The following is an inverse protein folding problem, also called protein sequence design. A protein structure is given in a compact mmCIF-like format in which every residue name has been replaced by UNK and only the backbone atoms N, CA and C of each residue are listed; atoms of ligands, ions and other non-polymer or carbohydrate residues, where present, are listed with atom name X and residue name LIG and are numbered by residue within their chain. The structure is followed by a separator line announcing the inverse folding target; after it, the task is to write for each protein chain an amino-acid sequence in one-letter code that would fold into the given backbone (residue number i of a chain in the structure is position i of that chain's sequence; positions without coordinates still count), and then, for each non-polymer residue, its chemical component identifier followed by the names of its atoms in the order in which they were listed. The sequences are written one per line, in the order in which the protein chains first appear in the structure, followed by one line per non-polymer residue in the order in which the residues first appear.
data_IF_399586504103
#
_entry.id   IF_399586504103
#
_cell.length_a   1.000
_cell.length_b   1.000
_cell.length_c   1.000
_cell.angle_alpha   90.00
_cell.angle_beta   90.00
_cell.angle_gamma   90.00
#
_symmetry.space_group_name_H-M   'P 1'
#
loop_
_entity.id
_entity.type
_entity.pdbx_description
1 polymer ?
#
# COMPACT_ATOMS: atom_id res chain seq x y z
N UNK A 1 28.26 -20.07 -47.73
CA UNK A 1 28.30 -20.33 -46.28
C UNK A 1 26.64 -20.90 -46.07
N UNK A 2 26.93 -21.89 -45.71
CA UNK A 2 25.03 -22.43 -45.07
C UNK A 2 25.19 -22.18 -43.52
N UNK A 3 24.85 -21.03 -43.09
CA UNK A 3 24.35 -20.69 -41.90
C UNK A 3 23.32 -21.23 -41.41
N UNK A 4 23.31 -22.56 -40.79
CA UNK A 4 22.40 -23.57 -40.04
C UNK A 4 21.66 -22.66 -39.15
N UNK A 5 20.33 -22.36 -38.91
CA UNK A 5 19.80 -21.06 -37.50
C UNK A 5 19.98 -22.40 -36.50
N UNK A 6 19.99 -22.55 -35.39
CA UNK A 6 20.51 -22.80 -34.20
C UNK A 6 19.41 -22.35 -33.50
N UNK A 7 18.13 -23.34 -34.08
CA UNK A 7 16.73 -22.99 -33.32
C UNK A 7 16.68 -24.29 -32.22
N UNK A 8 16.54 -23.41 -30.68
CA UNK A 8 16.92 -24.28 -29.02
C UNK A 8 15.31 -24.47 -28.96
N UNK A 9 14.19 -23.03 -29.31
CA UNK A 9 13.30 -23.58 -28.53
C UNK A 9 12.28 -22.93 -29.51
N UNK A 10 10.82 -22.86 -30.49
CA UNK A 10 9.75 -22.20 -30.43
C UNK A 10 8.77 -21.48 -30.01
N UNK A 11 8.79 -22.69 -28.59
CA UNK A 11 7.64 -23.01 -27.74
C UNK A 11 7.85 -21.41 -26.61
N UNK A 12 9.82 -21.58 -25.90
CA UNK A 12 9.78 -20.45 -25.30
C UNK A 12 9.43 -18.94 -25.61
N UNK A 13 9.49 -18.70 -27.19
CA UNK A 13 9.59 -17.47 -27.86
C UNK A 13 8.11 -17.36 -27.67
N UNK A 14 7.20 -18.50 -27.80
CA UNK A 14 5.79 -17.90 -27.76
C UNK A 14 4.99 -17.85 -26.23
N UNK A 15 5.74 -18.51 -25.38
CA UNK A 15 5.23 -18.54 -24.06
C UNK A 15 5.88 -16.99 -23.37
N UNK A 16 6.78 -16.40 -24.19
CA UNK A 16 7.59 -14.85 -23.77
C UNK A 16 6.90 -13.84 -24.19
N UNK A 17 5.96 -14.14 -25.25
CA UNK A 17 5.01 -13.19 -26.34
C UNK A 17 3.61 -12.98 -25.41
N UNK A 18 3.65 -14.38 -24.57
CA UNK A 18 2.24 -14.57 -24.06
C UNK A 18 2.15 -13.73 -22.76
N UNK A 19 3.50 -13.95 -21.79
CA UNK A 19 3.90 -13.02 -20.81
C UNK A 19 3.88 -11.83 -21.10
N UNK A 20 4.43 -11.18 -21.95
CA UNK A 20 4.93 -9.97 -22.22
C UNK A 20 3.39 -9.12 -22.62
N UNK A 21 2.77 -9.76 -23.05
CA UNK A 21 1.16 -9.39 -23.70
C UNK A 21 0.49 -9.08 -22.29
N UNK A 22 0.69 -10.16 -21.07
CA UNK A 22 -0.31 -10.48 -20.44
C UNK A 22 -0.09 -9.29 -19.40
N UNK A 23 1.76 -8.98 -18.99
CA UNK A 23 2.39 -8.17 -18.41
C UNK A 23 1.71 -6.31 -18.86
N UNK A 24 1.99 -6.64 -20.11
CA UNK A 24 1.51 -5.18 -20.80
C UNK A 24 0.26 -4.91 -20.46
N UNK A 25 -1.44 -5.58 -20.28
CA UNK A 25 -2.45 -5.22 -19.93
C UNK A 25 -2.52 -5.29 -18.47
N UNK A 26 -2.07 -5.77 -17.78
CA UNK A 26 -2.46 -5.99 -16.24
C UNK A 26 -1.88 -4.11 -16.04
N UNK A 27 -0.23 -3.78 -16.48
CA UNK A 27 0.21 -2.48 -16.19
C UNK A 27 -0.40 -1.43 -16.32
N UNK A 28 -0.95 -1.73 -17.79
CA UNK A 28 -2.02 -0.47 -18.41
C UNK A 28 -3.53 -0.40 -17.91
N UNK A 29 -3.46 -1.55 -17.00
CA UNK A 29 -5.15 -1.59 -16.07
C UNK A 29 -4.47 -0.87 -14.84
N UNK A 30 -3.36 -1.22 -13.96
CA UNK A 30 -3.33 -0.88 -12.97
C UNK A 30 -2.73 0.93 -12.98
N UNK A 31 -1.99 1.44 -14.10
CA UNK A 31 -2.04 2.65 -14.49
C UNK A 31 -3.17 3.51 -14.61
N UNK A 32 -4.29 3.23 -15.63
CA UNK A 32 -5.89 3.61 -15.46
C UNK A 32 -6.46 3.52 -14.15
N UNK A 33 -6.37 2.81 -13.37
CA UNK A 33 -7.21 2.68 -12.14
C UNK A 33 -6.15 3.91 -11.16
N UNK A 34 -5.21 3.62 -10.76
CA UNK A 34 -4.38 4.70 -10.35
C UNK A 34 -5.32 6.12 -10.78
N UNK A 35 -4.86 6.13 -12.32
CA UNK A 35 -5.36 7.82 -12.86
C UNK A 35 -6.40 8.17 -12.55
N UNK A 36 -7.46 7.29 -12.19
CA UNK A 36 -8.69 7.24 -11.78
C UNK A 36 -9.40 7.38 -10.38
N UNK A 37 -8.54 7.02 -9.47
CA UNK A 37 -8.31 7.67 -8.27
C UNK A 37 -7.61 8.65 -7.88
N UNK A 38 -6.91 9.00 -8.76
CA UNK A 38 -5.96 10.25 -8.31
C UNK A 38 -7.28 11.21 -8.62
N UNK A 39 -7.51 11.29 -9.99
CA UNK A 39 -8.86 12.26 -10.39
C UNK A 39 -9.94 12.63 -9.35
N UNK A 40 -10.37 11.39 -9.11
CA UNK A 40 -11.43 11.10 -7.72
C UNK A 40 -10.96 12.20 -6.83
N UNK A 41 -9.71 11.93 -6.18
CA UNK A 41 -9.15 12.26 -5.07
C UNK A 41 -9.32 13.98 -5.23
N UNK A 42 -8.58 14.56 -6.26
CA UNK A 42 -8.46 15.54 -6.85
C UNK A 42 -10.24 16.58 -6.59
N UNK A 43 -11.04 15.40 -7.15
CA UNK A 43 -12.46 16.27 -7.09
C UNK A 43 -13.18 16.50 -5.70
N UNK A 44 -12.75 15.63 -4.73
CA UNK A 44 -13.46 15.24 -3.97
C UNK A 44 -12.71 16.43 -2.73
N UNK A 45 -11.56 16.44 -2.78
CA UNK A 45 -10.65 18.05 -2.76
C UNK A 45 -11.10 19.33 -3.25
N UNK A 46 -11.65 19.30 -4.62
CA UNK A 46 -11.70 20.42 -4.77
C UNK A 46 -13.55 20.91 -4.01
N UNK A 47 -14.37 19.66 -4.10
CA UNK A 47 -15.68 19.94 -3.31
C UNK A 47 -15.63 20.00 -1.97
N UNK A 48 -14.45 19.55 -1.44
CA UNK A 48 -14.20 19.85 0.51
C UNK A 48 -14.05 21.54 0.61
N UNK A 49 -12.88 21.80 -0.08
CA UNK A 49 -12.76 22.97 -0.18
C UNK A 49 -13.34 24.24 -0.67
N UNK A 50 -14.58 23.74 -1.56
CA UNK A 50 -16.08 24.79 -2.01
C UNK A 50 -16.96 24.97 -0.61
N UNK A 51 -16.93 23.24 0.34
CA UNK A 51 -17.72 23.39 1.42
C UNK A 51 -17.09 24.16 2.15
N UNK A 52 -15.40 23.80 2.55
CA UNK A 52 -15.26 24.49 3.78
C UNK A 52 -15.06 26.10 3.91
N UNK A 53 -15.14 26.47 2.51
CA UNK A 53 -15.28 27.99 2.09
C UNK A 53 -16.33 28.45 2.44
N UNK A 54 -17.46 27.91 1.46
CA UNK A 54 -18.90 28.09 1.99
C UNK A 54 -19.66 28.14 3.62
N UNK A 55 -19.16 27.17 4.22
CA UNK A 55 -19.27 26.88 5.79
C UNK A 55 -18.68 28.25 6.59
N UNK A 56 -17.34 28.69 6.27
CA UNK A 56 -16.45 29.94 6.89
C UNK A 56 -17.13 30.40 6.55
N UNK A 57 -17.41 31.33 5.40
CA UNK A 57 -18.50 32.42 5.67
C UNK A 57 -19.76 32.54 5.79
N UNK A 58 -20.88 31.38 5.84
CA UNK A 58 -21.70 31.26 6.68
C UNK A 58 -21.32 31.60 8.43
N UNK A 59 -20.24 31.01 8.89
CA UNK A 59 -20.01 31.07 10.26
C UNK A 59 -19.40 32.60 10.43
N UNK A 60 -19.18 32.92 9.44
CA UNK A 60 -18.22 34.48 9.60
C UNK A 60 -19.57 35.22 9.99
N UNK A 61 -20.84 35.45 9.10
CA UNK A 61 -22.18 35.86 9.21
C UNK A 61 -22.84 35.77 10.34
N UNK A 62 -22.83 34.63 11.38
CA UNK A 62 -23.11 34.27 12.50
C UNK A 62 -22.36 34.95 13.62
N UNK A 63 -20.84 35.12 13.19
CA UNK A 63 -19.84 35.49 14.39
C UNK A 63 -20.86 37.36 14.24
N UNK A 64 -21.11 37.98 12.97
CA UNK A 64 -21.27 38.90 12.96
C UNK A 64 -22.37 39.42 13.41
N UNK A 65 -23.87 38.58 13.62
CA UNK A 65 -25.35 38.71 13.74
C UNK A 65 -24.65 38.73 15.50
N UNK A 66 -24.11 37.63 15.78
CA UNK A 66 -23.86 37.40 17.56
C UNK A 66 -23.16 38.79 18.21
N UNK A 67 -22.56 39.07 17.74
CA UNK A 67 -21.52 40.27 17.96
C UNK A 67 -22.22 41.66 17.88
N UNK A 68 -23.46 41.99 16.96
CA UNK A 68 -24.59 42.83 16.96
C UNK A 68 -25.37 42.70 18.18
N UNK A 69 -25.76 41.89 18.54
CA UNK A 69 -26.41 41.72 19.15
C UNK A 69 -26.13 41.86 20.42
N UNK A 70 -24.88 41.16 20.86
CA UNK A 70 -23.92 41.68 21.77
C UNK A 70 -23.64 43.20 22.16
N UNK A 71 -23.63 43.82 21.11
CA UNK A 71 -23.51 45.49 21.02
C UNK A 71 -24.94 46.11 21.35
N UNK A 72 -25.96 45.57 20.69
CA UNK A 72 -27.08 46.15 21.51
C UNK A 72 -27.40 45.79 22.74
N UNK A 73 -27.08 44.76 23.32
CA UNK A 73 -27.31 44.46 24.70
C UNK A 73 -26.62 45.27 25.54
N UNK A 74 -25.34 45.75 24.93
CA UNK A 74 -24.78 46.74 26.01
C UNK A 74 -24.95 48.23 25.93
N UNK A 75 -26.12 48.29 24.59
CA UNK A 75 -26.45 49.59 24.48
C UNK A 75 -27.61 50.05 25.48
N UNK A 76 -28.23 49.11 25.60
CA UNK A 76 -30.12 48.72 26.15
C UNK A 76 -29.68 49.07 27.60
N UNK A 77 -28.51 50.27 27.69
CA UNK A 77 -28.47 50.60 29.66
C UNK A 77 -29.96 51.38 29.80
N UNK A 78 -29.91 50.77 31.23
CA UNK A 78 -31.27 51.44 31.89
C UNK A 78 -30.41 52.40 32.96
N UNK A 79 -31.58 53.70 33.64
CA UNK A 79 -31.69 54.04 34.48
C UNK A 79 -32.36 53.75 35.93
N UNK A 80 -31.58 53.95 36.62
CA UNK A 80 -32.45 53.53 37.99
C UNK A 80 -33.80 54.38 38.14
N UNK A 81 -34.42 54.20 38.80
CA UNK A 81 -35.86 55.81 39.00
C UNK A 81 -35.46 55.83 40.74
N UNK A 82 -34.91 55.08 41.41
CA UNK A 82 -34.74 55.24 42.47
C UNK A 82 -32.78 56.21 42.64
N UNK A 83 -31.80 55.41 41.90
CA UNK A 83 -30.58 56.05 42.43
C UNK A 83 -30.46 57.20 41.08
N UNK A 84 -31.20 57.22 40.21
CA UNK A 84 -31.04 57.70 38.77
C UNK A 84 -29.73 57.60 38.26
N UNK A 85 -28.78 56.46 38.31
CA UNK A 85 -27.32 56.07 37.92
C UNK A 85 -27.79 55.09 36.91
N UNK A 86 -27.06 55.11 35.98
CA UNK A 86 -27.11 54.04 34.45
C UNK A 86 -26.49 52.98 34.83
N UNK A 87 -26.93 51.49 34.51
CA UNK A 87 -26.56 50.25 34.75
C UNK A 87 -26.53 49.93 33.23
N UNK A 88 -25.34 49.13 33.24
CA UNK A 88 -25.37 48.01 31.59
C UNK A 88 -25.95 46.43 32.04
N UNK A 89 -26.54 45.94 31.30
CA UNK A 89 -26.69 44.58 31.42
C UNK A 89 -25.58 43.74 31.09
N UNK A 90 -25.95 42.64 32.09
CA UNK A 90 -24.54 41.61 32.20
C UNK A 90 -24.42 41.29 30.72
N UNK A 91 -25.62 40.39 29.81
CA UNK A 91 -24.90 40.67 28.68
C UNK A 91 -24.39 39.44 28.22
N UNK A 92 -24.48 38.12 29.28
CA UNK A 92 -23.68 36.61 29.64
C UNK A 92 -24.36 36.06 28.31
N UNK A 93 -26.02 35.78 28.17
CA UNK A 93 -25.82 35.14 26.87
C UNK A 93 -25.36 35.59 25.50
N UNK A 94 -25.67 36.59 25.33
CA UNK A 94 -24.98 37.10 24.11
C UNK A 94 -23.09 37.05 24.20
N UNK A 95 -23.02 37.15 25.00
CA UNK A 95 -21.19 36.72 25.14
C UNK A 95 -20.78 35.54 24.96
N UNK A 96 -21.37 34.58 25.74
CA UNK A 96 -21.21 33.45 24.89
C UNK A 96 -21.84 32.49 23.66
N UNK A 97 -22.72 33.25 23.24
CA UNK A 97 -22.88 33.57 21.80
C UNK A 97 -22.10 33.38 20.54
N UNK A 98 -21.52 34.83 21.38
CA UNK A 98 -20.40 35.29 19.86
C UNK A 98 -18.76 34.35 20.41
N UNK A 99 -18.40 33.54 22.00
CA UNK A 99 -17.79 33.00 21.95
C UNK A 99 -17.69 31.71 20.98
N UNK A 100 -19.28 31.41 21.13
CA UNK A 100 -19.36 29.49 20.61
C UNK A 100 -19.73 29.77 19.20
N UNK A 101 -19.68 30.76 18.44
CA UNK A 101 -20.06 31.00 17.01
C UNK A 101 -18.54 31.13 16.33
N UNK A 102 -17.52 32.08 17.19
CA UNK A 102 -16.04 32.41 16.87
C UNK A 102 -15.39 30.90 17.35
N UNK A 103 -15.82 30.09 18.17
CA UNK A 103 -15.61 28.90 17.85
C UNK A 103 -15.92 27.87 16.86
N UNK A 104 -17.03 27.82 16.22
CA UNK A 104 -17.34 27.08 14.73
C UNK A 104 -16.50 27.76 13.71
N UNK A 105 -16.23 29.18 14.11
CA UNK A 105 -15.64 29.74 12.87
C UNK A 105 -14.71 29.05 12.63
N UNK A 106 -13.51 29.09 13.67
CA UNK A 106 -12.11 28.87 14.00
C UNK A 106 -11.76 27.36 13.66
N UNK A 107 -12.84 26.34 14.03
CA UNK A 107 -12.84 25.09 13.17
C UNK A 107 -13.19 24.94 11.54
N UNK A 108 -14.27 25.61 11.21
CA UNK A 108 -14.16 25.61 9.97
C UNK A 108 -12.84 26.37 8.64
N UNK A 109 -12.33 27.11 9.66
CA UNK A 109 -11.06 27.94 8.77
C UNK A 109 -9.99 26.67 9.23
N UNK A 110 -9.80 26.34 10.25
CA UNK A 110 -8.85 25.30 10.39
C UNK A 110 -9.33 24.04 9.34
N UNK A 111 -10.48 23.13 9.16
CA UNK A 111 -10.40 22.37 8.12
C UNK A 111 -10.26 22.94 6.61
N UNK A 112 -10.58 24.15 6.95
CA UNK A 112 -10.41 24.97 5.42
C UNK A 112 -8.43 25.10 4.77
N UNK A 113 -7.73 25.10 5.91
CA UNK A 113 -6.38 25.37 5.73
C UNK A 113 -6.50 23.68 5.72
N UNK A 114 -6.91 22.62 6.63
CA UNK A 114 -6.28 21.46 6.09
C UNK A 114 -6.62 20.74 4.70
N UNK A 115 -7.41 21.21 4.26
CA UNK A 115 -7.90 20.53 2.62
C UNK A 115 -6.70 21.25 1.66
N UNK A 116 -6.58 22.59 1.81
CA UNK A 116 -5.48 23.45 1.10
C UNK A 116 -4.37 22.74 1.25
N UNK A 117 -3.92 22.36 2.51
CA UNK A 117 -2.62 21.64 2.73
C UNK A 117 -2.41 20.75 1.61
N UNK A 118 -3.55 19.91 2.24
CA UNK A 118 -4.09 18.21 1.12
C UNK A 118 -3.96 18.79 -0.13
N UNK A 119 -4.78 19.27 -1.11
CA UNK A 119 -4.47 19.88 -2.20
C UNK A 119 -3.40 20.09 -2.50
N UNK A 120 -1.95 20.57 -1.68
CA UNK A 120 -0.83 20.76 -2.40
C UNK A 120 -0.21 19.64 -2.34
N UNK A 121 -0.21 18.89 -1.37
CA UNK A 121 0.70 17.53 -0.97
C UNK A 121 0.06 17.08 -2.19
N UNK A 122 -1.33 16.75 -2.62
CA UNK A 122 -1.44 15.64 -3.61
C UNK A 122 -1.25 16.19 -4.54
N UNK A 123 -1.21 17.48 -5.02
CA UNK A 123 -0.82 17.90 -6.40
C UNK A 123 0.84 17.70 -6.85
N UNK A 124 1.70 17.70 -5.72
CA UNK A 124 2.96 17.68 -5.73
C UNK A 124 3.33 15.86 -6.11
N UNK A 125 2.58 15.23 -5.34
CA UNK A 125 2.67 13.46 -5.28
C UNK A 125 2.45 13.14 -6.88
N UNK A 126 0.65 13.85 -7.16
CA UNK A 126 0.29 13.53 -8.60
C UNK A 126 1.34 14.14 -9.95
N UNK A 127 2.22 15.00 -9.67
CA UNK A 127 2.93 15.65 -10.46
C UNK A 127 4.35 14.49 -10.40
N UNK A 128 4.81 14.28 -9.23
CA UNK A 128 6.20 12.98 -9.44
C UNK A 128 5.58 11.84 -10.08
N UNK A 129 4.51 11.24 -9.54
CA UNK A 129 3.44 9.94 -9.90
C UNK A 129 3.93 10.33 -11.70
N UNK A 130 3.15 11.25 -12.12
CA UNK A 130 2.92 11.40 -13.73
C UNK A 130 4.24 11.50 -14.57
N UNK A 131 5.52 11.95 -13.82
CA UNK A 131 6.89 12.00 -14.16
C UNK A 131 7.27 10.60 -14.12
N UNK A 132 7.30 9.66 -13.02
CA UNK A 132 8.08 8.40 -12.77
C UNK A 132 6.71 7.58 -14.42
N UNK A 133 5.89 7.68 -13.88
CA UNK A 133 4.91 6.64 -15.27
C UNK A 133 4.86 7.27 -16.32
N UNK A 134 5.21 8.22 -16.96
CA UNK A 134 5.03 8.74 -18.00
C UNK A 134 5.96 7.67 -19.34
N UNK A 135 7.38 7.30 -18.57
CA UNK A 135 8.02 6.60 -19.35
C UNK A 135 7.66 5.01 -19.95
N UNK A 136 6.86 4.58 -18.78
CA UNK A 136 6.20 3.30 -18.77
C UNK A 136 5.12 3.33 -19.70
N UNK A 137 4.25 4.33 -19.91
CA UNK A 137 3.22 4.32 -20.66
C UNK A 137 3.64 4.32 -21.50
N UNK A 138 4.78 5.06 -22.26
CA UNK A 138 5.46 5.31 -23.60
C UNK A 138 5.85 3.67 -23.60
N UNK A 139 6.49 2.93 -23.23
CA UNK A 139 7.13 1.65 -23.39
C UNK A 139 5.79 0.66 -23.47
N UNK A 140 4.82 0.49 -22.56
CA UNK A 140 4.10 -0.35 -22.53
C UNK A 140 2.76 -0.10 -23.60
N UNK A 141 2.67 1.25 -24.54
CA UNK A 141 2.03 1.66 -25.86
C UNK A 141 2.27 1.10 -26.83
N UNK A 142 3.93 1.81 -26.84
CA UNK A 142 4.69 1.53 -28.63
C UNK A 142 5.54 0.27 -28.05
N UNK A 143 6.42 0.01 -27.28
CA UNK A 143 7.79 -1.04 -27.91
C UNK A 143 7.38 -2.09 -27.12
N UNK A 144 6.30 -2.45 -26.00
CA UNK A 144 6.10 -3.89 -25.92
C UNK A 144 4.91 -4.20 -27.52
N UNK A 145 3.92 -3.35 -27.69
CA UNK A 145 3.19 -3.78 -29.08
C UNK A 145 4.34 -4.38 -29.96
N UNK A 146 5.30 -3.22 -30.16
CA UNK A 146 6.16 -4.09 -30.95
C UNK A 146 7.23 -4.93 -30.97
N UNK A 147 7.63 -5.15 -29.61
CA UNK A 147 7.94 -6.49 -29.25
C UNK A 147 7.54 -7.85 -29.70
N UNK A 148 6.25 -7.73 -29.08
CA UNK A 148 5.06 -8.95 -29.33
C UNK A 148 4.89 -9.49 -30.98
N UNK A 149 5.10 -7.77 -31.85
CA UNK A 149 4.63 -8.25 -32.94
C UNK A 149 5.85 -9.00 -33.81
N UNK A 150 6.98 -8.17 -33.26
CA UNK A 150 8.46 -9.37 -33.95
C UNK A 150 8.54 -10.28 -33.55
N UNK A 151 7.62 -10.98 -32.33
CA UNK A 151 8.19 -12.31 -31.44
C UNK A 151 6.92 -13.10 -32.13
N UNK A 152 5.66 -12.94 -32.16
CA UNK A 152 4.76 -13.38 -33.51
C UNK A 152 5.74 -13.30 -34.75
N UNK A 153 6.50 -12.72 -35.93
CA UNK A 153 6.43 -12.92 -36.91
C UNK A 153 8.04 -13.65 -36.74
N UNK A 154 8.74 -13.75 -35.96
CA UNK A 154 10.14 -14.47 -35.76
C UNK A 154 9.49 -16.26 -35.20
N UNK A 155 8.52 -16.46 -34.50
CA UNK A 155 7.35 -17.31 -34.39
C UNK A 155 6.89 -18.34 -36.05
N UNK A 156 6.19 -17.56 -36.48
CA UNK A 156 5.92 -17.85 -37.49
C UNK A 156 6.58 -18.31 -38.63
N UNK A 157 8.13 -17.60 -38.63
CA UNK A 157 8.92 -17.45 -39.03
C UNK A 157 9.91 -19.25 -39.28
N UNK A 158 10.20 -18.94 -38.04
CA UNK A 158 10.66 -20.57 -37.38
C UNK A 158 9.44 -21.74 -37.43
N UNK A 159 8.41 -21.63 -37.09
CA UNK A 159 7.31 -22.87 -37.84
C UNK A 159 7.54 -23.06 -39.15
N UNK A 160 7.89 -22.30 -40.06
CA UNK A 160 7.48 -22.61 -41.58
C UNK A 160 9.11 -23.14 -42.08
N UNK A 161 10.12 -22.55 -41.21
CA UNK A 161 11.29 -23.54 -41.43
C UNK A 161 11.67 -25.08 -40.84
N UNK A 162 10.98 -25.12 -39.24
CA UNK A 162 10.68 -26.55 -38.98
C UNK A 162 9.47 -27.55 -39.94
N UNK A 163 8.60 -26.88 -40.69
CA UNK A 163 7.52 -27.84 -41.43
C UNK A 163 8.58 -28.37 -42.87
N UNK A 164 9.78 -27.37 -43.40
CA UNK A 164 10.45 -28.14 -44.27
C UNK A 164 11.20 -29.02 -43.95
N UNK A 165 11.47 -29.36 -42.71
CA UNK A 165 12.10 -30.95 -42.46
C UNK A 165 12.05 -31.89 -42.21
N UNK A 166 12.50 -33.07 -43.79
CA UNK A 166 11.79 -34.18 -43.05
C UNK A 166 11.86 -34.68 -41.65
N UNK A 167 11.77 -35.73 -40.63
CA UNK A 167 11.97 -36.25 -39.75
C UNK A 167 12.80 -37.44 -40.13
N UNK A 168 14.09 -37.36 -40.02
CA UNK A 168 14.74 -38.05 -40.00
C UNK A 168 15.36 -38.49 -38.80
N UNK A 169 14.95 -40.34 -38.06
CA UNK A 169 15.37 -40.71 -36.96
C UNK A 169 15.96 -39.91 -35.52
N UNK A 170 15.06 -40.53 -34.74
CA UNK A 170 14.84 -41.29 -33.29
C UNK A 170 16.13 -40.62 -32.60
N UNK A 171 15.90 -39.92 -31.29
CA UNK A 171 16.93 -40.17 -30.19
C UNK A 171 16.78 -40.67 -29.12
N UNK A 172 16.34 -41.78 -28.16
CA UNK A 172 16.08 -42.05 -26.90
C UNK A 172 16.22 -40.81 -26.01
N UNK A 173 15.28 -40.65 -25.02
CA UNK A 173 15.80 -39.93 -23.67
C UNK A 173 15.81 -41.09 -22.33
N UNK A 174 17.27 -40.97 -21.89
CA UNK A 174 17.87 -41.64 -20.94
C UNK A 174 17.07 -40.18 -19.88
N UNK A 175 16.84 -40.84 -18.61
CA UNK A 175 16.22 -39.93 -17.50
C UNK A 175 17.98 -39.79 -16.57
N UNK A 176 18.19 -38.07 -16.14
CA UNK A 176 19.37 -37.96 -15.14
C UNK A 176 18.48 -38.38 -13.96
N UNK A 177 19.31 -39.07 -13.02
CA UNK A 177 18.87 -38.91 -11.71
C UNK A 177 19.92 -38.04 -11.23
N UNK A 178 20.04 -37.08 -9.97
CA UNK A 178 20.72 -36.70 -9.35
C UNK A 178 20.86 -37.07 -7.50
N UNK A 179 21.84 -37.58 -7.42
CA UNK A 179 22.04 -38.21 -5.49
C UNK A 179 21.88 -36.46 -4.70
N UNK A 180 21.73 -36.81 -3.72
CA UNK A 180 21.37 -35.89 -2.28
C UNK A 180 22.74 -35.78 -1.79
N UNK A 181 22.17 -34.56 -0.66
CA UNK A 181 22.72 -34.28 0.63
C UNK A 181 21.91 -33.49 1.72
N UNK A 182 22.20 -33.85 2.43
CA UNK A 182 21.70 -32.89 3.75
C UNK A 182 19.86 -32.31 3.83
N UNK A 183 19.35 -33.04 4.32
CA UNK A 183 18.02 -32.96 4.40
C UNK A 183 17.87 -32.95 6.02
N UNK A 184 16.95 -32.04 6.69
CA UNK A 184 16.44 -31.81 7.44
C UNK A 184 15.97 -30.48 7.59
N UNK A 185 15.78 -29.35 6.72
CA UNK A 185 15.17 -28.22 7.39
C UNK A 185 14.21 -27.70 5.66
N UNK A 186 14.27 -28.62 4.53
CA UNK A 186 13.23 -28.29 3.55
C UNK A 186 12.05 -28.55 3.61
N UNK A 187 11.52 -29.75 4.36
CA UNK A 187 10.36 -30.53 4.19
C UNK A 187 9.62 -29.84 5.09
N UNK A 188 9.98 -28.76 6.44
CA UNK A 188 9.01 -28.06 7.25
C UNK A 188 8.42 -26.93 6.33
N UNK A 189 9.18 -26.00 5.42
CA UNK A 189 9.09 -25.36 4.58
C UNK A 189 8.24 -25.17 3.60
N UNK A 190 8.43 -26.68 2.81
CA UNK A 190 7.60 -26.84 1.65
C UNK A 190 5.98 -27.33 2.60
N UNK A 191 5.95 -27.75 3.65
CA UNK A 191 4.40 -28.02 4.26
C UNK A 191 3.45 -26.39 4.57
N UNK A 192 3.95 -25.30 4.94
CA UNK A 192 3.54 -24.30 5.08
C UNK A 192 2.93 -23.38 4.09
N UNK A 193 3.98 -23.33 2.89
CA UNK A 193 3.19 -22.68 1.69
C UNK A 193 2.34 -23.87 0.80
N UNK A 194 1.38 -22.93 0.52
CA UNK A 194 0.14 -23.40 -0.55
C UNK A 194 0.38 -22.80 -1.93
N UNK A 195 0.01 -23.22 -3.05
CA UNK A 195 -0.25 -22.35 -4.19
C UNK A 195 0.36 -23.40 -5.35
N UNK A 196 0.39 -22.14 -6.43
CA UNK A 196 1.35 -23.03 -7.60
C UNK A 196 2.38 -22.90 -7.70
N UNK A 197 3.17 -23.81 -8.32
CA UNK A 197 4.92 -23.87 -7.83
C UNK A 197 5.49 -22.87 -8.58
N UNK A 198 5.41 -22.24 -9.28
CA UNK A 198 6.25 -20.88 -9.15
C UNK A 198 5.62 -20.05 -7.72
N UNK A 199 4.50 -19.45 -7.44
CA UNK A 199 4.66 -18.97 -6.15
C UNK A 199 4.37 -19.27 -4.84
N UNK A 200 4.52 -20.64 -4.88
CA UNK A 200 5.56 -21.59 -3.83
C UNK A 200 7.06 -21.13 -3.71
N UNK A 201 7.46 -21.30 -5.29
CA UNK A 201 9.14 -20.64 -4.93
C UNK A 201 9.66 -19.90 -4.27
N UNK A 202 8.79 -18.23 -4.40
CA UNK A 202 9.20 -16.77 -4.37
C UNK A 202 8.64 -17.01 -2.66
N UNK A 203 8.04 -17.58 -1.93
CA UNK A 203 7.58 -17.92 -0.93
C UNK A 203 8.48 -18.29 0.21
N UNK A 204 8.99 -19.76 -0.39
CA UNK A 204 10.30 -20.56 -0.25
C UNK A 204 11.38 -19.26 -0.06
N UNK A 205 11.44 -18.70 -0.81
CA UNK A 205 13.03 -17.66 -0.95
C UNK A 205 12.34 -17.00 0.36
N UNK A 206 11.57 -16.31 0.44
CA UNK A 206 11.04 -14.96 1.88
C UNK A 206 10.55 -15.47 2.70
N UNK A 207 10.70 -16.89 2.62
CA UNK A 207 10.89 -17.58 4.63
C UNK A 207 12.00 -18.06 4.80
N UNK A 208 13.35 -18.66 3.77
CA UNK A 208 14.57 -18.83 3.96
C UNK A 208 15.21 -17.71 3.73
N UNK A 209 14.98 -16.43 3.55
CA UNK A 209 15.70 -15.19 3.81
C UNK A 209 15.02 -14.79 5.20
N UNK A 210 13.84 -14.64 5.60
CA UNK A 210 13.70 -14.20 7.20
C UNK A 210 14.17 -15.37 8.43
N UNK A 211 14.36 -16.37 7.60
CA UNK A 211 15.15 -17.24 8.50
C UNK A 211 16.65 -16.81 9.01
N UNK A 212 17.14 -16.67 7.67
CA UNK A 212 18.64 -16.44 7.79
C UNK A 212 18.91 -14.58 8.81
N UNK A 213 17.87 -14.22 9.15
CA UNK A 213 18.49 -13.02 9.98
C UNK A 213 17.92 -13.25 11.50
N UNK A 214 18.83 -12.81 12.47
CA UNK A 214 18.31 -12.89 13.74
C UNK A 214 17.13 -12.73 14.05
N UNK A 215 16.23 -11.14 13.88
CA UNK A 215 15.31 -11.12 14.68
C UNK A 215 13.89 -11.89 13.60
N UNK A 216 14.20 -12.28 12.19
CA UNK A 216 13.15 -12.70 11.42
C UNK A 216 13.57 -14.38 11.78
N UNK A 217 14.31 -15.37 11.68
CA UNK A 217 14.77 -16.36 12.97
C UNK A 217 13.59 -16.90 13.60
N UNK A 218 13.28 -15.99 14.72
CA UNK A 218 11.86 -16.45 15.84
C UNK A 218 10.80 -16.61 15.42
N UNK A 219 10.79 -15.40 14.37
CA UNK A 219 9.34 -15.17 13.61
C UNK A 219 8.99 -16.71 12.50
N UNK A 220 10.21 -16.51 11.68
CA UNK A 220 9.98 -18.06 10.89
C UNK A 220 9.87 -18.77 11.87
N UNK A 221 11.01 -19.34 12.74
CA UNK A 221 10.18 -20.39 13.52
C UNK A 221 8.68 -20.67 14.74
N UNK A 222 8.32 -19.76 14.50
CA UNK A 222 7.25 -19.36 14.86
C UNK A 222 6.15 -20.08 14.18
N UNK A 223 6.25 -19.26 12.54
CA UNK A 223 5.24 -19.46 11.76
C UNK A 223 5.52 -21.21 11.38
N UNK A 224 6.34 -21.56 11.22
CA UNK A 224 6.66 -23.22 11.21
C UNK A 224 6.37 -23.95 12.22
N UNK A 225 6.24 -23.39 13.69
CA UNK A 225 6.37 -24.34 14.96
C UNK A 225 4.83 -24.23 14.92
N UNK A 226 3.82 -23.33 14.82
CA UNK A 226 2.30 -23.25 14.99
C UNK A 226 1.46 -23.34 13.85
N UNK A 227 2.29 -24.71 12.75
CA UNK A 227 2.06 -24.32 11.49
C UNK A 227 0.70 -23.63 10.64
N UNK A 228 1.62 -22.71 10.94
CA UNK A 228 0.88 -21.39 9.98
C UNK A 228 0.71 -21.18 8.57
N UNK A 229 -0.24 -21.62 8.30
CA UNK A 229 -0.13 -21.68 6.23
C UNK A 229 0.25 -19.73 5.25
N UNK A 230 1.39 -20.39 4.51
CA UNK A 230 1.54 -18.87 4.17
C UNK A 230 1.04 -19.23 2.60
N UNK A 231 -0.05 -18.46 1.81
CA UNK A 231 0.31 -18.30 0.71
C UNK A 231 0.07 -16.50 -0.38
N UNK A 232 -0.50 -16.75 -1.57
CA UNK A 232 -1.23 -15.33 -1.74
C UNK A 232 -2.72 -15.41 -2.57
N UNK A 233 -3.11 -14.73 -1.67
CA UNK A 233 -4.92 -14.49 -2.22
C UNK A 233 -5.39 -13.07 -2.43
N UNK A 234 -6.62 -13.19 -2.99
CA UNK A 234 -7.00 -11.72 -3.12
C UNK A 234 -7.70 -11.29 -2.07
N UNK A 235 -7.06 -9.57 -1.79
CA UNK A 235 -7.66 -9.08 -0.43
C UNK A 235 -8.15 -7.92 -0.87
N UNK A 236 -8.74 -6.76 0.14
CA UNK A 236 -9.16 -5.69 0.14
C UNK A 236 -7.86 -4.61 -0.59
N UNK A 237 -8.52 -3.39 -1.39
CA UNK A 237 -7.68 -2.94 -1.62
C UNK A 237 -6.95 -2.11 -0.66
N UNK A 238 -5.10 -1.57 -1.23
CA UNK A 238 -4.61 -1.68 -0.08
C UNK A 238 -3.77 -2.22 0.90
N UNK A 239 -5.05 -3.24 1.20
CA UNK A 239 -3.43 -4.30 2.36
C UNK A 239 -2.47 -5.55 1.88
N UNK A 240 -1.42 -5.64 1.84
CA UNK A 240 -0.49 -6.20 1.49
C UNK A 240 -0.11 -7.59 1.99
N UNK A 241 -0.48 -7.65 3.20
CA UNK A 241 -0.63 -8.98 3.66
C UNK A 241 -1.62 -8.82 4.68
N UNK A 242 -2.33 -9.90 5.73
CA UNK A 242 -2.74 -10.03 6.61
C UNK A 242 -2.63 -11.57 7.37
N UNK A 243 -2.81 -11.63 8.58
CA UNK A 243 -2.77 -13.13 9.28
C UNK A 243 -3.98 -13.09 9.40
N UNK A 244 -4.84 -14.54 8.64
CA UNK A 244 -6.13 -14.79 9.35
C UNK A 244 -6.04 -15.79 10.73
N UNK A 245 -6.13 -15.49 12.04
CA UNK A 245 -6.18 -16.17 13.39
C UNK A 245 -7.11 -17.21 13.20
N UNK A 246 -8.46 -17.25 11.89
CA UNK A 246 -9.42 -18.15 12.22
C UNK A 246 -9.12 -19.42 11.48
N UNK A 247 -8.31 -19.63 10.17
CA UNK A 247 -7.50 -20.48 9.37
C UNK A 247 -6.06 -20.76 9.61
N UNK A 248 -5.38 -19.83 10.51
CA UNK A 248 -3.98 -19.90 11.27
C UNK A 248 -3.43 -19.90 9.49
N UNK A 249 -3.63 -18.73 8.72
CA UNK A 249 -2.39 -18.85 7.68
C UNK A 249 -3.05 -17.22 7.48
N UNK A 250 -1.23 -16.93 7.17
CA UNK A 250 -0.82 -15.45 6.51
C UNK A 250 -0.90 -15.77 5.00
N UNK A 251 -1.78 -14.77 4.26
CA UNK A 251 -2.55 -14.25 3.02
C UNK A 251 -1.87 -12.79 2.76
N UNK A 252 -0.91 -13.41 1.89
CA UNK A 252 -0.40 -11.85 0.96
C UNK A 252 -0.88 -11.71 -0.65
N UNK A 253 -1.19 -10.87 -0.71
CA UNK A 253 -1.73 -9.76 -2.23
C UNK A 253 -1.41 -10.42 -3.27
N UNK A 254 -1.94 -10.92 -3.70
CA UNK A 254 -1.86 -11.58 -5.18
C UNK A 254 -1.09 -10.48 -6.16
N UNK A 255 -1.60 -9.23 -5.43
CA UNK A 255 -0.13 -8.10 -6.46
C UNK A 255 1.05 -8.21 -6.14
N UNK A 256 1.61 -9.02 -5.23
CA UNK A 256 2.85 -8.81 -4.86
C UNK A 256 3.29 -10.07 -4.87
N UNK A 257 3.22 -10.94 -5.83
CA UNK A 257 3.58 -12.59 -6.54
C UNK A 257 4.35 -12.60 -7.22
N UNK A 258 5.15 -11.22 -7.42
CA UNK A 258 6.00 -10.74 -8.73
C UNK A 258 7.23 -9.81 -7.50
N UNK A 259 6.68 -10.02 -6.52
CA UNK A 259 7.47 -8.82 -5.40
C UNK A 259 9.05 -9.74 -5.29
N UNK A 260 10.16 -9.21 -5.01
CA UNK A 260 11.43 -9.66 -4.43
C UNK A 260 10.98 -10.52 -3.33
N UNK A 261 12.12 -11.72 -2.88
CA UNK A 261 11.71 -12.58 -1.88
C UNK A 261 12.11 -11.45 -0.48
N UNK A 262 12.97 -10.50 -0.77
CA UNK A 262 13.28 -9.52 0.62
C UNK A 262 12.39 -8.76 1.00
N UNK A 263 11.09 -8.33 0.05
CA UNK A 263 10.50 -7.44 -0.27
C UNK A 263 9.29 -8.60 0.57
N UNK A 264 8.75 -9.67 0.40
CA UNK A 264 7.86 -10.81 0.97
C UNK A 264 8.41 -11.41 2.34
N UNK A 265 9.82 -11.08 2.46
CA UNK A 265 10.17 -12.23 3.95
C UNK A 265 10.19 -10.56 4.67
N UNK A 266 9.69 -9.03 4.26
CA UNK A 266 9.62 -8.16 5.52
C UNK A 266 7.95 -8.36 5.60
N UNK A 267 7.68 -8.48 4.94
CA UNK A 267 5.62 -8.32 4.96
C UNK A 267 5.87 -9.56 6.17
N UNK A 268 6.43 -11.02 5.75
CA UNK A 268 6.02 -11.87 6.61
C UNK A 268 6.62 -11.70 7.65
N UNK A 269 7.74 -10.37 8.50
CA UNK A 269 8.06 -10.33 9.45
C UNK A 269 6.67 -9.72 10.25
N UNK A 270 6.11 -8.74 9.48
CA UNK A 270 5.11 -8.24 10.16
C UNK A 270 3.89 -9.02 10.53
N UNK A 271 3.61 -10.00 9.68
CA UNK A 271 2.64 -10.85 9.96
C UNK A 271 2.76 -11.53 10.96
N UNK A 272 3.97 -12.77 10.43
CA UNK A 272 4.51 -13.78 11.80
C UNK A 272 4.35 -13.29 12.73
N UNK A 273 4.58 -11.91 13.24
CA UNK A 273 4.62 -11.31 14.58
C UNK A 273 3.33 -11.18 15.05
N UNK A 274 2.23 -11.32 14.38
CA UNK A 274 0.54 -11.41 14.54
C UNK A 274 0.99 -12.79 15.45
N UNK A 275 0.91 -13.60 14.25
CA UNK A 275 1.12 -14.97 14.66
C UNK A 275 1.46 -15.68 16.05
N UNK A 276 2.74 -14.81 16.42
CA UNK A 276 3.75 -14.88 18.05
C UNK A 276 2.63 -14.62 19.34
N UNK A 277 1.66 -13.42 18.72
CA UNK A 277 0.62 -13.17 19.80
C UNK A 277 -1.02 -13.92 20.23
N UNK A 278 -1.47 -14.31 18.49
CA UNK A 278 -2.74 -15.02 18.56
C UNK A 278 -3.72 -14.22 19.91
N UNK A 279 -3.99 -13.36 19.40
CA UNK A 279 -4.94 -12.36 20.27
C UNK A 279 -5.01 -11.24 19.59
N UNK A 280 -6.45 -10.36 19.47
CA UNK A 280 -7.05 -9.17 19.60
C UNK A 280 -5.92 -8.12 19.03
N UNK A 281 -5.97 -7.51 17.97
CA UNK A 281 -5.24 -6.31 17.79
C UNK A 281 -4.90 -5.38 18.68
N UNK A 282 -4.03 -4.43 18.83
CA UNK A 282 -3.92 -3.33 19.39
C UNK A 282 -2.53 -2.57 18.83
N UNK A 283 -2.66 -0.74 19.32
CA UNK A 283 -1.39 0.10 18.47
C UNK A 283 -0.18 -0.31 19.06
N UNK A 284 0.43 -1.57 20.24
CA UNK A 284 1.14 -1.80 20.47
C UNK A 284 2.01 -3.01 19.42
N UNK A 285 1.21 -3.94 19.93
CA UNK A 285 1.37 -4.83 18.75
C UNK A 285 1.35 -4.60 17.13
N UNK A 286 0.68 -3.44 16.71
CA UNK A 286 0.78 -3.26 15.10
C UNK A 286 2.43 -2.91 15.20
N UNK A 287 2.40 -1.81 16.15
CA UNK A 287 4.09 -1.18 16.16
C UNK A 287 5.19 -1.97 16.09
N UNK A 288 4.92 -3.05 16.91
CA UNK A 288 6.24 -4.31 16.83
C UNK A 288 6.15 -5.02 15.90
N UNK A 289 5.20 -5.09 15.10
CA UNK A 289 4.76 -6.23 13.94
C UNK A 289 6.05 -4.64 12.53
N UNK A 290 5.40 -3.57 12.76
CA UNK A 290 5.96 -2.49 11.70
C UNK A 290 7.53 -2.70 12.22
N UNK A 291 7.67 -2.71 13.52
CA UNK A 291 9.20 -2.76 14.03
C UNK A 291 10.30 -3.87 13.60
N UNK A 292 9.69 -5.09 13.37
CA UNK A 292 9.89 -6.38 12.39
C UNK A 292 10.02 -6.19 11.46
N UNK A 293 9.19 -5.56 10.61
CA UNK A 293 9.01 -5.19 9.38
C UNK A 293 10.57 -4.32 9.22
N UNK A 294 10.25 -3.37 9.34
CA UNK A 294 11.09 -2.48 9.09
C UNK A 294 12.52 -2.99 9.50
N UNK A 295 13.10 -3.81 10.30
CA UNK A 295 14.63 -3.75 10.84
C UNK A 295 14.83 -5.61 9.48
N UNK A 296 14.10 -6.43 9.35
CA UNK A 296 14.27 -7.06 8.29
C UNK A 296 14.22 -6.64 6.71
N UNK A 297 13.63 -5.24 6.25
CA UNK A 297 13.73 -4.75 5.32
C UNK A 297 15.79 -4.11 5.36
N UNK A 298 15.42 -3.65 6.16
CA UNK A 298 16.70 -2.67 6.84
C UNK A 298 18.18 -3.77 6.55
N UNK A 299 17.90 -4.99 7.07
CA UNK A 299 18.98 -5.86 6.82
C UNK A 299 18.75 -6.79 5.62
N UNK A 300 17.44 -7.05 4.46
CA UNK A 300 18.00 -7.86 3.66
C UNK A 300 17.36 -6.52 2.25
N UNK A 301 17.63 -5.43 2.17
CA UNK A 301 17.26 -4.90 1.03
C UNK A 301 17.88 -4.67 0.20
N UNK A 302 19.64 -4.77 0.55
CA UNK A 302 20.60 -4.08 -0.57
C UNK A 302 20.51 -3.22 -1.37
N UNK A 303 20.09 -3.54 -2.66
CA UNK A 303 19.76 -1.98 -3.52
C UNK A 303 18.28 -1.89 -4.23
N UNK A 304 17.36 -2.97 -3.65
CA UNK A 304 16.32 -3.19 -3.72
C UNK A 304 15.34 -1.43 -3.26
N UNK A 305 14.11 -1.45 -3.69
CA UNK A 305 13.54 -0.23 -3.73
C UNK A 305 11.97 -1.20 -3.53
N UNK A 306 11.48 -0.25 -2.06
CA UNK A 306 10.07 -0.56 -1.67
C UNK A 306 9.38 0.31 -1.35
N UNK A 307 8.23 1.28 -1.59
CA UNK A 307 7.84 2.05 -0.85
C UNK A 307 7.14 2.06 -0.30
N UNK A 308 6.40 0.80 0.52
CA UNK A 308 5.72 0.53 1.64
C UNK A 308 6.70 0.14 3.03
N UNK A 309 7.78 -0.65 2.70
CA UNK A 309 8.58 -1.12 3.19
C UNK A 309 9.52 0.03 3.22
N UNK A 310 10.03 0.75 2.67
CA UNK A 310 10.57 2.32 2.90
C UNK A 310 9.99 3.65 3.84
N UNK A 311 8.51 3.56 3.77
CA UNK A 311 7.50 4.04 4.56
C UNK A 311 7.44 3.16 6.02
N UNK A 312 7.59 2.21 6.00
CA UNK A 312 7.56 1.90 7.36
C UNK A 312 8.95 2.00 8.37
N UNK A 313 10.10 1.92 7.62
CA UNK A 313 11.18 1.80 8.37
C UNK A 313 11.05 3.27 8.41
N UNK A 314 10.72 4.27 7.79
CA UNK A 314 11.02 6.01 8.04
C UNK A 314 9.92 6.18 9.12
N UNK A 315 8.56 5.26 9.02
CA UNK A 315 7.75 6.17 10.48
C UNK A 315 8.06 5.19 11.40
N UNK A 316 9.03 4.05 11.59
CA UNK A 316 9.58 3.54 12.66
C UNK A 316 10.97 4.17 13.73
N UNK A 317 11.33 4.84 12.38
CA UNK A 317 12.86 5.95 12.81
C UNK A 317 11.92 7.37 13.26
N UNK A 318 11.53 7.24 13.47
CA UNK A 318 10.27 8.69 14.14
C UNK A 318 10.44 8.44 15.29
N UNK A 319 10.22 7.08 15.92
CA UNK A 319 10.75 6.61 17.70
C UNK A 319 8.89 5.91 18.01
N UNK A 320 9.14 5.20 18.88
CA UNK A 320 7.58 4.48 19.26
C UNK A 320 6.67 5.89 19.47
N UNK A 321 6.37 6.84 19.92
CA UNK A 321 5.69 7.74 20.55
C UNK A 321 5.16 7.91 18.88
N UNK A 322 5.49 8.90 17.99
CA UNK A 322 5.77 9.23 16.66
C UNK A 322 4.98 8.19 15.61
N UNK A 323 5.69 6.87 15.62
CA UNK A 323 5.20 6.14 15.17
C UNK A 323 3.82 5.32 15.07
N UNK A 324 3.64 5.37 16.57
CA UNK A 324 2.26 4.52 17.41
C UNK A 324 1.13 6.02 16.71
N UNK A 325 1.28 7.26 16.97
CA UNK A 325 0.34 8.19 16.15
C UNK A 325 0.11 8.04 14.80
N UNK A 326 1.33 7.90 13.67
CA UNK A 326 0.62 7.54 12.33
C UNK A 326 0.07 6.10 12.65
N UNK A 327 0.28 5.49 13.37
CA UNK A 327 -0.59 3.89 13.32
C UNK A 327 -1.76 4.20 13.71
N UNK A 328 -2.21 5.07 14.64
CA UNK A 328 -3.54 5.03 15.23
C UNK A 328 -4.27 5.64 14.27
N UNK A 329 -3.62 6.50 12.82
CA UNK A 329 -4.32 6.98 11.97
C UNK A 329 -4.82 5.81 10.39
N UNK A 330 -3.97 4.69 10.69
CA UNK A 330 -4.71 3.91 9.87
C UNK A 330 -5.35 2.77 10.15
N UNK A 331 -5.32 2.63 11.66
CA UNK A 331 -5.97 1.60 12.99
C UNK A 331 -7.10 2.94 13.77
N UNK A 332 -7.88 3.52 13.60
CA UNK A 332 -8.19 4.24 14.79
C UNK A 332 -9.62 3.75 16.00
N UNK A 333 -9.61 2.30 15.17
CA UNK A 333 -10.28 1.70 15.85
C UNK A 333 -9.80 0.58 17.41
N UNK A 334 -8.05 0.42 16.93
CA UNK A 334 -7.83 -0.28 17.73
C UNK A 334 -7.27 0.00 18.62
N UNK A 335 -7.25 -0.43 20.57
CA UNK A 335 -6.44 -0.02 21.77
C UNK A 335 -5.78 0.25 21.64
N UNK A 336 -5.34 0.82 22.97
CA UNK A 336 -3.56 1.03 23.00
C UNK A 336 -3.30 -0.17 23.03
N UNK A 337 -3.65 -1.08 23.89
CA UNK A 337 -2.95 -2.22 24.78
C UNK A 337 -4.16 -3.57 24.19
N UNK A 338 -4.24 -4.86 24.23
CA UNK A 338 -5.22 -5.92 23.94
C UNK A 338 -5.00 -6.09 24.83
#
# INVERSE_FOLDING_TARGET
MDSKANVLSIQALEDLKGVLGHFGSEAQDVLNATALEIRRTQDWLAERRGYWQAEARRRQEVVVKASAALATCRASRYRDPKTGAYYEPPCTAQLEAVRKAQGYLAEAETELRNVQQWTRLVQQAVADFQRQTQRMAILLSNDLSKAIALLGRSVAILQSYAAIVPLADGIEMMPMEHSGSRGGNVEEIERCVTGSSDETRQLHQALSRLKDIDIGRSISETILNTGTTIRFGQIENGTVAYFDSEHNEIVINNNSQNAFPEILAAHLAHEGTHVQWNREGSINQEYHAFRAQAEVWSQLKEDEVDAQCDFVKWMISLGEKEAKSHIRRYYPNLPENA
#
